data_IF_655673450810
#
_entry.id   IF_655673450810
#
_cell.length_a   1.000
_cell.length_b   1.000
_cell.length_c   1.000
_cell.angle_alpha   90.00
_cell.angle_beta   90.00
_cell.angle_gamma   90.00
#
_symmetry.space_group_name_H-M   'P 1'
#
loop_
_entity.id
_entity.type
_entity.pdbx_description
1 polymer ?
#
# COMPACT_ATOMS: atom_id res chain seq x y z
N UNK A 1 -6.27 -9.31 57.94
CA UNK A 1 -5.92 -10.58 56.55
C UNK A 1 -5.65 -9.66 55.61
N UNK A 2 -4.41 -9.55 54.87
CA UNK A 2 -4.14 -8.60 54.21
C UNK A 2 -3.69 -9.76 52.39
N UNK A 3 -5.21 -10.01 51.93
CA UNK A 3 -4.18 -10.10 50.45
C UNK A 3 -4.45 -9.27 49.19
N UNK A 4 -3.82 -8.11 49.34
CA UNK A 4 -3.82 -7.56 48.10
C UNK A 4 -4.11 -8.36 46.81
N UNK A 5 -4.88 -8.12 46.27
CA UNK A 5 -5.81 -8.17 45.20
C UNK A 5 -4.94 -7.66 43.86
N UNK A 6 -3.69 -8.14 43.33
CA UNK A 6 -2.81 -7.39 42.56
C UNK A 6 -3.59 -7.25 41.31
N UNK A 7 -4.05 -5.83 40.77
CA UNK A 7 -4.14 -5.56 39.56
C UNK A 7 -3.66 -6.46 38.64
N UNK A 8 -5.25 -7.50 38.15
CA UNK A 8 -5.10 -8.28 37.09
C UNK A 8 -5.50 -8.10 36.32
N UNK A 9 -4.80 -8.10 35.33
CA UNK A 9 -5.14 -7.60 33.56
C UNK A 9 -6.32 -8.22 33.37
N UNK A 10 -6.95 -7.13 32.98
CA UNK A 10 -8.47 -7.66 32.62
C UNK A 10 -8.71 -8.35 31.36
N UNK A 11 -8.22 -9.90 31.66
CA UNK A 11 -8.77 -10.91 30.73
C UNK A 11 -10.04 -10.35 30.05
N UNK A 12 -10.89 -10.06 30.37
CA UNK A 12 -12.32 -9.69 29.49
C UNK A 12 -12.23 -8.37 28.25
N UNK A 13 -10.75 -7.83 28.51
CA UNK A 13 -10.41 -7.05 27.47
C UNK A 13 -9.86 -7.44 26.16
N UNK A 14 -9.48 -9.16 26.35
CA UNK A 14 -8.91 -10.15 25.12
C UNK A 14 -9.80 -10.81 24.35
N UNK A 15 -11.10 -10.77 25.90
CA UNK A 15 -11.87 -11.99 24.78
C UNK A 15 -13.10 -10.71 24.17
N UNK A 16 -13.12 -9.78 24.54
CA UNK A 16 -13.95 -8.86 23.39
C UNK A 16 -13.44 -8.12 22.34
N UNK A 17 -12.11 -8.29 22.12
CA UNK A 17 -11.50 -7.78 20.93
C UNK A 17 -10.77 -9.26 19.97
N UNK A 18 -11.08 -10.47 21.18
CA UNK A 18 -10.88 -11.38 19.90
C UNK A 18 -11.77 -11.83 19.24
N UNK A 19 -13.59 -11.46 19.98
CA UNK A 19 -15.07 -11.12 19.44
C UNK A 19 -14.75 -10.32 17.80
N UNK A 20 -14.31 -9.07 18.50
CA UNK A 20 -14.44 -7.81 17.48
C UNK A 20 -13.62 -8.59 16.30
N UNK A 21 -12.15 -8.97 16.59
CA UNK A 21 -11.76 -9.24 15.32
C UNK A 21 -12.03 -10.47 14.20
N UNK A 22 -12.66 -11.29 15.38
CA UNK A 22 -13.50 -12.68 14.44
C UNK A 22 -14.35 -11.55 13.47
N UNK A 23 -15.43 -10.41 14.27
CA UNK A 23 -16.67 -10.48 13.21
C UNK A 23 -15.83 -9.44 12.11
N UNK A 24 -14.96 -8.58 12.73
CA UNK A 24 -14.12 -7.99 11.48
C UNK A 24 -13.70 -8.74 10.38
N UNK A 25 -13.30 -10.05 10.92
CA UNK A 25 -12.67 -10.96 9.73
C UNK A 25 -13.96 -11.26 8.68
N UNK A 26 -15.02 -11.42 9.29
CA UNK A 26 -16.75 -11.72 8.93
C UNK A 26 -17.01 -11.05 7.86
N UNK A 27 -16.80 -9.50 7.90
CA UNK A 27 -16.80 -8.49 7.25
C UNK A 27 -16.30 -8.43 6.11
N UNK A 28 -14.61 -8.42 6.69
CA UNK A 28 -13.47 -8.54 5.26
C UNK A 28 -14.09 -9.59 4.00
N UNK A 29 -14.92 -10.97 4.71
CA UNK A 29 -15.29 -11.95 4.07
C UNK A 29 -16.40 -11.47 3.21
N UNK A 30 -16.92 -10.79 3.92
CA UNK A 30 -18.68 -10.30 3.23
C UNK A 30 -18.27 -9.30 2.18
N UNK A 31 -16.99 -8.60 2.17
CA UNK A 31 -16.76 -8.12 0.86
C UNK A 31 -16.63 -8.54 -0.06
N UNK A 32 -15.65 -9.44 -0.18
CA UNK A 32 -15.56 -10.55 -1.18
C UNK A 32 -16.48 -11.42 -1.29
N UNK A 33 -17.40 -11.91 -0.45
CA UNK A 33 -18.89 -12.51 -1.16
C UNK A 33 -19.60 -11.63 -1.75
N UNK A 34 -19.89 -10.37 -1.59
CA UNK A 34 -20.77 -9.43 -2.27
C UNK A 34 -20.71 -8.89 -3.41
N UNK A 35 -18.98 -9.41 -4.55
CA UNK A 35 -19.08 -9.11 -5.72
C UNK A 35 -18.36 -7.46 -5.78
N UNK A 36 -18.15 -6.97 -4.65
CA UNK A 36 -17.65 -5.18 -4.79
C UNK A 36 -17.25 -5.39 -6.33
N UNK A 37 -17.55 -4.46 -7.26
CA UNK A 37 -16.39 -4.42 -8.15
C UNK A 37 -15.97 -2.85 -8.25
N UNK A 38 -14.56 -2.74 -8.75
CA UNK A 38 -13.68 -1.50 -9.10
C UNK A 38 -12.89 -1.09 -7.42
N UNK A 39 -13.20 0.24 -7.58
CA UNK A 39 -12.31 0.76 -6.59
C UNK A 39 -13.04 0.91 -5.16
N UNK A 40 -14.74 0.29 -4.56
CA UNK A 40 -14.94 0.11 -3.66
C UNK A 40 -14.35 -1.29 -2.93
N UNK A 41 -14.49 -2.43 -3.93
CA UNK A 41 -13.61 -3.57 -3.09
C UNK A 41 -12.05 -3.11 -2.55
N UNK A 42 -10.95 -2.33 -3.24
CA UNK A 42 -10.26 -2.05 -3.45
C UNK A 42 -10.24 -1.25 -1.48
N UNK A 43 -10.85 -0.11 -1.47
CA UNK A 43 -11.21 0.56 -0.28
C UNK A 43 -11.39 0.08 1.02
N UNK A 44 -12.35 -1.13 0.60
CA UNK A 44 -13.14 -2.07 1.88
C UNK A 44 -11.93 -2.73 2.42
N UNK A 45 -10.91 -3.91 1.21
CA UNK A 45 -10.38 -5.02 1.86
C UNK A 45 -9.52 -3.76 2.83
N UNK A 46 -8.42 -2.54 2.01
CA UNK A 46 -7.20 -1.97 2.65
C UNK A 46 -8.26 -1.76 3.80
N UNK A 47 -9.08 -0.90 4.36
CA UNK A 47 -10.14 -0.74 5.30
C UNK A 47 -9.83 -1.78 6.24
N UNK A 48 -10.05 -3.02 6.04
CA UNK A 48 -10.54 -4.09 7.01
C UNK A 48 -9.07 -4.57 7.33
N UNK A 49 -8.14 -4.56 6.25
CA UNK A 49 -6.97 -4.78 6.58
C UNK A 49 -6.05 -3.81 7.51
N UNK A 50 -6.34 -2.62 7.70
CA UNK A 50 -5.67 -1.39 8.41
C UNK A 50 -6.23 -1.59 10.05
N UNK A 51 -7.45 -1.70 9.74
CA UNK A 51 -8.44 -2.06 11.02
C UNK A 51 -7.94 -3.53 11.93
N UNK A 52 -7.83 -4.15 11.12
CA UNK A 52 -7.49 -5.79 11.74
C UNK A 52 -5.59 -5.84 12.51
N UNK A 53 -4.78 -5.00 11.83
CA UNK A 53 -3.48 -5.09 11.72
C UNK A 53 -3.54 -3.86 13.24
N UNK A 54 -4.35 -3.12 12.90
CA UNK A 54 -4.05 -1.70 14.40
C UNK A 54 -5.04 -2.55 15.39
N UNK A 55 -5.52 -3.19 15.26
CA UNK A 55 -6.16 -4.09 16.80
C UNK A 55 -5.45 -4.54 17.11
N UNK A 56 -4.57 -5.82 16.18
CA UNK A 56 -3.58 -6.59 16.51
C UNK A 56 -2.44 -5.61 17.53
N UNK A 57 -2.13 -5.02 16.43
CA UNK A 57 -0.83 -3.74 17.00
C UNK A 57 -1.19 -3.16 18.65
N UNK A 58 -2.62 -2.66 18.53
CA UNK A 58 -2.70 -1.98 19.97
C UNK A 58 -3.03 -3.00 20.92
N UNK A 59 -3.87 -3.87 21.18
CA UNK A 59 -3.82 -4.94 22.18
C UNK A 59 -2.67 -6.12 22.15
N UNK A 60 -2.60 -6.86 21.25
CA UNK A 60 -1.75 -7.83 21.05
C UNK A 60 -0.30 -7.64 21.65
N UNK A 61 0.04 -6.38 20.71
CA UNK A 61 1.63 -6.02 21.21
C UNK A 61 1.72 -5.06 22.69
N UNK A 62 0.32 -5.39 23.03
CA UNK A 62 0.15 -4.33 24.45
C UNK A 62 0.70 -2.78 23.84
N UNK A 63 0.69 -2.26 22.92
CA UNK A 63 0.92 -0.66 22.33
C UNK A 63 0.09 0.07 22.99
N UNK A 64 -1.18 0.02 23.82
CA UNK A 64 -1.71 0.89 24.42
C UNK A 64 -1.32 0.62 26.14
N UNK A 65 -0.80 -0.34 26.28
CA UNK A 65 -0.42 -0.16 28.24
C UNK A 65 1.45 0.08 28.14
N UNK A 66 2.28 0.14 27.37
CA UNK A 66 3.66 0.13 27.19
C UNK A 66 4.40 1.93 27.59
N UNK A 67 5.24 2.14 27.14
CA UNK A 67 6.43 3.16 27.38
C UNK A 67 6.11 3.40 25.69
N UNK A 68 6.25 4.63 25.32
CA UNK A 68 6.07 5.66 23.73
C UNK A 68 7.28 4.66 22.89
N UNK A 69 8.33 4.42 23.67
CA UNK A 69 10.00 4.15 23.26
C UNK A 69 9.48 2.79 22.64
N UNK A 70 9.16 1.65 23.06
CA UNK A 70 8.72 0.32 22.29
C UNK A 70 7.61 0.51 20.91
N UNK A 71 6.41 1.64 21.33
CA UNK A 71 5.92 1.31 19.88
C UNK A 71 6.80 1.61 19.31
N UNK A 72 7.55 2.71 19.37
CA UNK A 72 8.44 3.72 18.58
C UNK A 72 9.63 2.96 18.06
N UNK A 73 10.10 1.60 18.62
CA UNK A 73 11.29 0.94 18.16
C UNK A 73 10.45 -0.12 17.25
N UNK A 74 9.61 -1.08 17.25
CA UNK A 74 8.40 -1.62 16.73
C UNK A 74 7.88 -0.93 15.27
N UNK A 75 6.78 0.00 15.62
CA UNK A 75 6.31 0.81 14.12
C UNK A 75 7.45 1.95 13.90
N UNK A 76 8.26 2.51 14.50
CA UNK A 76 9.17 3.76 13.79
C UNK A 76 9.67 2.99 12.54
N UNK A 77 10.60 1.85 12.56
CA UNK A 77 11.84 2.00 11.60
C UNK A 77 10.29 1.77 10.20
N UNK A 78 9.53 0.95 10.43
CA UNK A 78 8.51 0.61 9.03
C UNK A 78 7.93 2.12 8.91
N UNK A 79 7.32 2.83 9.42
CA UNK A 79 6.81 4.09 9.33
C UNK A 79 8.07 5.04 8.89
N UNK A 80 9.05 5.27 9.15
CA UNK A 80 10.05 5.93 8.01
C UNK A 80 10.54 5.44 6.84
N UNK A 81 10.28 3.71 6.88
CA UNK A 81 10.79 3.44 5.32
C UNK A 81 9.46 3.59 4.36
N UNK A 82 7.91 4.07 4.44
CA UNK A 82 7.26 4.72 3.87
C UNK A 82 7.21 5.70 3.52
N UNK A 83 7.53 6.84 4.76
CA UNK A 83 7.89 7.94 4.43
C UNK A 83 8.92 8.36 3.26
N UNK A 84 10.15 7.80 3.69
CA UNK A 84 11.03 7.47 2.59
C UNK A 84 10.74 7.20 0.89
N UNK A 85 9.96 6.16 0.96
CA UNK A 85 9.43 5.90 -0.07
C UNK A 85 8.24 6.97 -1.09
N UNK A 86 7.50 7.57 0.29
CA UNK A 86 6.46 8.38 -0.36
C UNK A 86 7.70 9.47 -1.19
N UNK A 87 8.17 10.09 -0.38
CA UNK A 87 9.18 10.96 -0.59
C UNK A 87 9.97 10.71 -2.00
N UNK A 88 10.34 9.76 -2.34
CA UNK A 88 11.13 9.51 -3.39
C UNK A 88 10.05 9.03 -4.59
N UNK A 89 8.97 9.02 -4.35
CA UNK A 89 7.86 8.54 -5.65
C UNK A 89 7.34 9.72 -6.01
N UNK A 90 7.19 10.91 -5.05
CA UNK A 90 6.82 12.53 -5.39
C UNK A 90 8.04 12.73 -6.17
N UNK A 91 9.10 13.06 -5.77
CA UNK A 91 10.53 13.40 -6.24
C UNK A 91 10.93 12.47 -7.62
N UNK A 92 10.56 11.30 -7.72
CA UNK A 92 10.48 10.36 -8.98
C UNK A 92 9.82 11.03 -9.84
N UNK A 93 8.19 11.31 -9.83
CA UNK A 93 7.30 12.00 -10.50
C UNK A 93 7.70 13.55 -10.86
N UNK A 94 8.05 14.22 -10.23
CA UNK A 94 8.73 15.52 -10.20
C UNK A 94 9.81 15.45 -11.79
N UNK A 95 10.88 14.92 -11.12
CA UNK A 95 12.25 14.61 -12.37
C UNK A 95 11.57 13.77 -13.60
N UNK A 96 10.81 13.02 -13.57
CA UNK A 96 10.13 12.75 -14.93
C UNK A 96 9.22 13.82 -15.60
N UNK A 97 8.41 14.56 -14.91
CA UNK A 97 7.76 15.81 -15.38
C UNK A 97 8.72 17.13 -15.69
N UNK A 98 9.67 17.26 -15.28
CA UNK A 98 10.58 18.27 -16.03
C UNK A 98 11.14 17.41 -17.63
N UNK A 99 11.80 16.17 -17.49
CA UNK A 99 12.26 15.49 -18.43
C UNK A 99 11.41 15.65 -19.91
N UNK A 100 10.46 15.73 -19.78
CA UNK A 100 9.09 15.64 -20.80
C UNK A 100 8.98 17.41 -20.70
N UNK A 101 8.68 17.92 -19.70
CA UNK A 101 8.88 19.76 -20.05
C UNK A 101 10.05 20.56 -20.77
N UNK A 102 10.58 20.10 -20.59
CA UNK A 102 12.26 20.72 -20.56
C UNK A 102 13.44 19.76 -21.55
N UNK A 103 13.54 18.79 -21.56
CA UNK A 103 14.08 18.01 -22.05
C UNK A 103 13.90 17.34 -23.24
N UNK A 104 12.29 17.56 -23.45
CA UNK A 104 11.43 17.13 -24.97
C UNK A 104 11.71 15.76 -24.68
N UNK A 105 11.75 14.59 -23.85
CA UNK A 105 11.16 13.33 -24.00
C UNK A 105 9.49 13.29 -24.38
N UNK A 106 9.57 12.17 -25.45
CA UNK A 106 7.82 11.87 -25.15
C UNK A 106 7.53 10.81 -24.38
N UNK A 107 6.98 11.26 -23.48
CA UNK A 107 6.14 10.37 -22.65
C UNK A 107 5.28 9.05 -23.03
N UNK A 108 5.56 8.82 -24.45
CA UNK A 108 5.24 7.83 -25.10
C UNK A 108 6.09 7.28 -26.05
N UNK A 109 7.30 7.15 -25.67
CA UNK A 109 8.52 7.18 -26.45
C UNK A 109 8.49 5.67 -26.65
N UNK A 110 7.95 4.86 -27.38
CA UNK A 110 8.38 3.18 -27.76
C UNK A 110 9.74 3.27 -28.20
N UNK A 111 10.34 1.82 -27.75
CA UNK A 111 11.88 1.89 -28.11
C UNK A 111 11.48 1.43 -29.12
N UNK A 112 12.77 2.39 -30.04
CA UNK A 112 13.01 2.02 -31.46
C UNK A 112 13.20 -0.04 -31.67
N UNK A 113 12.50 0.27 -33.15
CA UNK A 113 12.74 -1.49 -33.50
C UNK A 113 14.18 -1.34 -33.77
N UNK A 114 14.95 -2.48 -33.86
CA UNK A 114 15.86 -2.45 -35.35
C UNK A 114 15.73 -1.85 -36.48
N UNK A 115 14.76 -2.56 -36.95
CA UNK A 115 14.33 -1.93 -39.01
C UNK A 115 13.83 -0.36 -37.95
N UNK A 116 13.81 0.27 -37.36
CA UNK A 116 13.51 1.82 -37.67
C UNK A 116 15.01 2.74 -36.76
N UNK A 117 15.77 2.09 -36.28
CA UNK A 117 16.54 2.69 -36.57
C UNK A 117 17.81 2.34 -37.61
N UNK A 118 17.80 1.40 -38.19
CA UNK A 118 18.32 1.55 -40.61
C UNK A 118 17.17 2.01 -40.89
N UNK A 119 17.52 3.18 -40.95
CA UNK A 119 16.46 3.84 -42.05
C UNK A 119 17.02 3.78 -43.39
N UNK A 120 15.45 3.18 -43.86
CA UNK A 120 14.77 3.21 -45.30
C UNK A 120 16.00 2.88 -46.04
N UNK A 121 15.58 1.31 -46.67
CA UNK A 121 15.93 0.73 -48.16
C UNK A 121 15.02 -0.49 -48.54
N UNK A 122 13.86 0.43 -49.17
CA UNK A 122 12.60 -0.52 -49.73
C UNK A 122 11.37 -0.36 -49.89
N UNK A 123 10.73 0.96 -49.55
CA UNK A 123 9.40 1.59 -49.76
C UNK A 123 9.26 2.96 -51.14
N UNK A 124 9.99 2.81 -51.85
CA UNK A 124 9.42 3.60 -53.33
C UNK A 124 9.67 3.29 -54.15
N UNK A 125 9.41 1.94 -54.71
CA UNK A 125 9.51 1.04 -55.67
C UNK A 125 7.72 1.00 -55.95
N UNK A 126 6.92 0.82 -57.30
CA UNK A 126 5.79 0.56 -57.35
C UNK A 126 4.60 1.52 -57.22
N UNK A 127 4.53 2.77 -57.65
CA UNK A 127 3.34 3.10 -58.36
C UNK A 127 3.73 4.18 -59.31
N UNK A 128 4.06 3.31 -60.41
CA UNK A 128 3.80 3.89 -61.97
C UNK A 128 3.40 2.60 -63.03
N UNK A 129 1.92 2.83 -63.03
CA UNK A 129 1.96 2.92 -64.36
C UNK A 129 0.26 3.19 -65.00
N UNK A 130 0.60 3.76 -65.64
CA UNK A 130 -0.56 4.67 -66.60
C UNK A 130 -1.36 3.15 -67.44
#
# INVERSE_FOLDING_TARGET
MASAEGQQHPLGIYYKIWILLFVLSGFSYAVDFYDVQGAWRWTLVIIFMFLKAGFIVAIFMHAVWERLALILTILGPPSVLLLLIGFMAIEGNYTEELRFNHMGHDRNAVALTPAELHGGEGAHGDEEEH
#
